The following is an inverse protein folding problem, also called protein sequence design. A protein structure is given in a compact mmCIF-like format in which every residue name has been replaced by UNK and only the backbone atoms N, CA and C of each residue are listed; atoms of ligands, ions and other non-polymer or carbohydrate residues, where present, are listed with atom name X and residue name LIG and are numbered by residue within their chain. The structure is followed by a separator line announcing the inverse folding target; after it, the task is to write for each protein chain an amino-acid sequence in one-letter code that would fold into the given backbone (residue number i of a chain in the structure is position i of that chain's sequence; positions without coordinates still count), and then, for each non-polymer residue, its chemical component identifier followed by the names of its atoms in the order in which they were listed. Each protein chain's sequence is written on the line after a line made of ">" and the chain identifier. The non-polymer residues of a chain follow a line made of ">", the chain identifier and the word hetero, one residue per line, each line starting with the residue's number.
data_IF_538484684402
#
_entry.id   IF_538484684402
#
_cell.length_a   1.000
_cell.length_b   1.000
_cell.length_c   1.000
_cell.angle_alpha   90.00
_cell.angle_beta   90.00
_cell.angle_gamma   90.00
#
_symmetry.space_group_name_H-M   'P 1'
#
loop_
_entity.id
_entity.type
_entity.pdbx_description
1 polymer ?
#
# COMPACT_ATOMS: atom_id res chain seq x y z
N UNK A 1 47.68 -16.28 28.07
CA UNK A 1 47.85 -15.56 26.06
C UNK A 1 46.74 -15.78 26.06
N UNK A 2 45.62 -14.89 26.55
CA UNK A 2 44.65 -14.54 25.99
C UNK A 2 44.63 -13.65 24.68
N UNK A 3 44.54 -13.54 23.55
CA UNK A 3 44.15 -12.98 22.34
C UNK A 3 43.31 -12.24 22.74
N UNK A 4 43.60 -10.99 21.73
CA UNK A 4 42.42 -9.50 22.09
C UNK A 4 41.15 -10.27 21.94
N UNK A 5 39.96 -9.70 22.20
CA UNK A 5 38.54 -10.21 21.99
C UNK A 5 38.85 -9.92 20.59
N UNK A 6 37.71 -10.75 19.44
CA UNK A 6 37.55 -10.54 18.44
C UNK A 6 36.28 -9.21 18.22
N UNK A 7 37.04 -8.05 17.96
CA UNK A 7 35.93 -6.37 17.86
C UNK A 7 35.11 -6.57 16.97
N UNK A 8 35.06 -6.82 16.11
CA UNK A 8 34.38 -6.99 14.59
C UNK A 8 33.17 -7.47 15.00
N UNK A 9 32.93 -8.72 15.24
CA UNK A 9 31.21 -8.90 15.83
C UNK A 9 30.72 -7.90 16.48
N UNK A 10 31.15 -7.44 17.92
CA UNK A 10 31.03 -6.15 18.72
C UNK A 10 30.51 -5.03 17.94
N UNK A 11 30.97 -4.54 17.22
CA UNK A 11 30.98 -2.96 16.61
C UNK A 11 29.34 -3.28 15.44
N UNK A 12 29.55 -4.66 14.94
CA UNK A 12 28.86 -4.99 14.15
C UNK A 12 27.24 -4.72 14.92
N UNK A 13 27.32 -5.82 16.16
CA UNK A 13 26.02 -5.54 17.13
C UNK A 13 25.63 -4.39 17.51
N UNK A 14 26.47 -3.22 18.19
CA UNK A 14 27.02 -2.19 18.18
C UNK A 14 26.05 -0.85 17.11
N UNK A 15 26.51 -1.62 15.84
CA UNK A 15 26.06 -0.32 14.87
C UNK A 15 24.48 -0.92 14.14
N UNK A 16 24.00 -1.86 14.58
CA UNK A 16 23.09 -2.03 14.31
C UNK A 16 22.06 -2.40 15.38
N UNK A 17 22.05 -2.00 16.71
CA UNK A 17 21.87 -1.63 18.20
C UNK A 17 21.39 0.16 17.34
N UNK A 18 22.23 0.76 17.35
CA UNK A 18 22.48 2.29 17.02
C UNK A 18 21.56 2.67 15.69
N UNK A 19 21.96 2.05 14.31
CA UNK A 19 20.59 2.26 13.60
C UNK A 19 19.09 1.52 14.19
N UNK A 20 18.97 0.66 14.78
CA UNK A 20 17.35 0.10 15.06
C UNK A 20 17.09 1.10 15.75
N UNK A 21 17.65 1.78 16.90
CA UNK A 21 17.22 2.36 17.87
C UNK A 21 17.17 3.76 17.25
N UNK A 22 18.00 4.42 16.09
CA UNK A 22 17.50 5.71 15.34
C UNK A 22 16.44 5.77 14.94
N UNK A 23 16.28 4.63 13.63
CA UNK A 23 14.99 4.32 13.38
C UNK A 23 14.01 4.52 13.72
N UNK A 24 13.81 3.64 14.79
CA UNK A 24 12.85 3.42 16.26
C UNK A 24 12.32 5.06 16.62
N UNK A 25 13.44 6.14 17.04
CA UNK A 25 13.01 7.16 17.31
C UNK A 25 12.68 8.28 15.75
N UNK A 26 12.80 8.20 14.70
CA UNK A 26 12.67 8.09 13.30
C UNK A 26 10.81 8.05 13.02
N UNK A 27 11.14 6.88 13.52
CA UNK A 27 9.31 6.63 13.10
C UNK A 27 8.56 6.53 13.78
N UNK A 28 8.50 6.85 15.25
CA UNK A 28 7.87 7.16 16.43
C UNK A 28 6.94 7.98 16.47
N UNK A 29 7.01 9.36 15.87
CA UNK A 29 5.59 10.08 15.50
C UNK A 29 5.21 9.60 14.44
N UNK A 30 5.31 8.36 13.61
CA UNK A 30 4.77 8.12 11.93
C UNK A 30 3.37 7.27 12.47
N UNK A 31 2.19 7.59 12.10
CA UNK A 31 1.19 7.02 12.03
C UNK A 31 0.96 6.01 11.86
N UNK A 32 2.02 5.18 10.81
CA UNK A 32 2.01 3.83 10.16
C UNK A 32 2.49 2.79 11.35
N UNK A 33 3.26 2.90 12.54
CA UNK A 33 3.53 2.67 13.40
C UNK A 33 2.16 2.00 14.43
N UNK A 34 1.59 2.85 14.57
CA UNK A 34 0.47 2.20 15.81
C UNK A 34 -0.34 1.24 14.59
N UNK A 35 -0.68 1.60 13.09
CA UNK A 35 -1.75 0.77 12.59
C UNK A 35 -1.04 -0.50 12.17
N UNK A 36 0.47 -1.05 12.11
CA UNK A 36 1.44 -1.74 12.33
C UNK A 36 0.63 -2.60 13.38
N UNK A 37 0.88 -2.05 14.20
CA UNK A 37 1.21 -3.45 15.63
C UNK A 37 -0.35 -3.98 15.46
N UNK A 38 -1.58 -3.78 14.90
CA UNK A 38 -2.66 -4.54 14.81
C UNK A 38 -2.83 -4.97 13.59
N UNK A 39 -2.08 -5.36 12.77
CA UNK A 39 -2.22 -6.31 11.26
C UNK A 39 -1.84 -7.83 12.05
N UNK A 40 -2.81 -8.48 12.35
CA UNK A 40 -2.53 -9.62 12.47
C UNK A 40 -1.47 -10.13 11.34
N UNK A 41 -1.38 -11.77 11.63
CA UNK A 41 -0.61 -12.63 10.95
C UNK A 41 -1.34 -12.96 9.55
N UNK A 42 -2.08 -12.44 8.66
CA UNK A 42 -2.54 -12.67 7.87
C UNK A 42 -1.81 -13.18 6.50
N UNK A 43 -2.39 -13.81 5.35
CA UNK A 43 -2.04 -14.02 4.29
C UNK A 43 -1.93 -12.69 3.76
N UNK A 44 -0.30 -12.66 3.18
CA UNK A 44 0.41 -11.19 2.89
C UNK A 44 -0.49 -10.14 2.04
N UNK A 45 -1.89 -11.13 1.00
CA UNK A 45 -2.58 -10.38 0.21
C UNK A 45 -3.51 -9.76 1.45
N UNK A 46 -3.89 -9.85 2.03
CA UNK A 46 -5.14 -9.12 2.69
C UNK A 46 -4.26 -8.29 3.68
N UNK A 47 -3.11 -8.43 4.32
CA UNK A 47 -2.44 -7.77 5.29
C UNK A 47 -1.85 -6.23 4.02
N UNK A 48 -1.71 -6.34 3.18
CA UNK A 48 -0.83 -5.51 2.08
C UNK A 48 -2.46 -4.61 2.00
N UNK A 49 -3.53 -4.81 1.75
CA UNK A 49 -4.27 -4.18 1.20
C UNK A 49 -4.98 -3.00 2.10
N UNK A 50 -5.02 -3.68 3.65
CA UNK A 50 -5.38 -3.44 5.09
C UNK A 50 -4.23 -2.49 5.29
N UNK A 51 -3.38 -2.52 5.20
CA UNK A 51 -2.41 -1.94 5.11
C UNK A 51 -2.49 -0.66 4.54
N UNK A 52 -2.44 -0.46 2.79
CA UNK A 52 -2.91 0.57 2.35
C UNK A 52 -4.00 1.31 2.36
N UNK A 53 -4.87 0.71 2.70
CA UNK A 53 -6.17 1.38 2.93
C UNK A 53 -5.90 2.57 4.63
N UNK A 54 -5.45 1.69 5.31
CA UNK A 54 -5.69 2.29 6.54
C UNK A 54 -4.73 3.39 6.80
N UNK A 55 -3.17 3.19 5.95
CA UNK A 55 -1.97 4.65 6.02
C UNK A 55 -2.55 5.67 4.54
N UNK A 56 -3.84 5.43 3.88
CA UNK A 56 -4.22 6.02 2.44
C UNK A 56 -3.15 6.15 1.45
N UNK A 57 -2.21 5.25 1.57
CA UNK A 57 -1.43 5.20 0.51
C UNK A 57 -1.91 4.03 -0.20
N UNK A 58 -3.08 3.97 -0.84
CA UNK A 58 -3.59 3.16 -2.00
C UNK A 58 -3.70 3.33 -3.02
N UNK A 59 -4.43 2.72 -3.84
CA UNK A 59 -4.70 3.39 -5.49
C UNK A 59 -6.06 3.93 -5.90
N UNK A 60 -6.44 3.96 -5.07
CA UNK A 60 -8.31 4.27 -5.23
C UNK A 60 -7.90 5.69 -5.87
N UNK A 61 -9.26 6.00 -6.53
CA UNK A 61 -9.66 7.13 -7.56
C UNK A 61 -8.90 8.46 -6.59
N UNK A 62 -9.71 8.49 -5.60
CA UNK A 62 -9.42 10.08 -4.53
C UNK A 62 -7.82 10.41 -3.70
N UNK A 63 -7.33 8.87 -4.20
CA UNK A 63 -5.67 9.09 -3.88
C UNK A 63 -4.82 9.12 -5.38
N UNK A 64 -5.18 8.87 -6.37
CA UNK A 64 -4.45 9.16 -8.14
C UNK A 64 -5.07 10.31 -8.25
N UNK A 65 -6.18 10.87 -7.53
CA UNK A 65 -6.29 12.25 -7.81
C UNK A 65 -5.35 13.22 -7.40
N UNK A 66 -5.24 13.03 -5.90
CA UNK A 66 -4.54 13.61 -5.21
C UNK A 66 -2.99 14.06 -5.97
N UNK A 67 -2.47 12.84 -6.34
CA UNK A 67 -1.10 12.49 -7.13
C UNK A 67 -1.06 12.78 -8.73
N UNK A 68 -2.48 13.45 -9.13
CA UNK A 68 -2.43 13.96 -10.70
C UNK A 68 -2.92 12.89 -11.99
N UNK A 69 -2.79 11.39 -11.26
CA UNK A 69 -2.99 10.47 -12.20
C UNK A 69 -4.46 10.57 -12.78
N UNK A 70 -5.17 10.62 -11.83
CA UNK A 70 -6.99 11.04 -12.02
C UNK A 70 -7.25 12.09 -12.17
N UNK A 71 -8.28 12.30 -13.31
CA UNK A 71 -8.84 13.96 -13.49
C UNK A 71 -9.51 13.96 -12.51
N UNK A 72 -10.26 12.52 -11.75
CA UNK A 72 -11.43 13.17 -10.63
C UNK A 72 -11.04 12.34 -9.61
N UNK A 73 -11.53 12.46 -8.26
CA UNK A 73 -11.67 11.61 -7.24
C UNK A 73 -13.01 10.59 -7.02
N UNK A 74 -14.03 10.79 -8.06
CA UNK A 74 -14.84 9.88 -7.85
C UNK A 74 -14.83 8.21 -8.41
N UNK A 75 -15.28 7.49 -7.86
CA UNK A 75 -15.48 5.98 -8.28
C UNK A 75 -15.79 5.73 -9.90
N UNK A 76 -15.05 5.86 -11.13
CA UNK A 76 -15.04 5.29 -12.25
C UNK A 76 -15.83 4.17 -12.35
N UNK A 77 -15.95 3.09 -11.05
CA UNK A 77 -16.64 1.59 -11.25
C UNK A 77 -17.96 1.94 -11.22
N UNK A 78 -18.74 2.84 -10.34
CA UNK A 78 -20.07 2.86 -10.04
C UNK A 78 -20.83 3.87 -10.79
N UNK A 79 -21.95 5.13 -10.87
CA UNK A 79 -22.28 5.74 -11.24
C UNK A 79 -22.63 6.84 -10.24
N UNK A 80 -22.57 6.35 -9.21
CA UNK A 80 -22.85 7.64 -7.83
C UNK A 80 -22.10 8.52 -7.62
N UNK A 81 -20.89 8.89 -8.44
CA UNK A 81 -20.20 10.21 -8.20
C UNK A 81 -19.65 10.33 -7.22
N UNK A 82 -19.31 9.03 -5.86
CA UNK A 82 -19.11 9.12 -4.98
C UNK A 82 -17.34 9.42 -4.87
N UNK A 83 -16.56 9.86 -4.09
CA UNK A 83 -15.22 9.79 -3.77
C UNK A 83 -14.77 8.20 -3.51
N UNK A 84 -13.86 8.00 -4.44
CA UNK A 84 -13.20 5.79 -3.88
C UNK A 84 -12.65 6.00 -2.67
N UNK A 85 -12.54 6.11 -2.10
CA UNK A 85 -12.25 6.06 -0.65
C UNK A 85 -12.43 4.78 0.13
N UNK A 86 -11.63 4.20 0.98
CA UNK A 86 -12.08 3.22 2.00
C UNK A 86 -13.68 2.96 2.24
N UNK A 87 -14.44 3.90 2.48
CA UNK A 87 -15.51 3.85 2.84
C UNK A 87 -16.56 3.55 1.60
N UNK A 88 -16.34 4.28 0.60
CA UNK A 88 -17.02 3.70 -0.53
C UNK A 88 -16.50 2.36 -1.41
N UNK A 89 -15.16 1.96 -0.73
CA UNK A 89 -14.58 0.50 -1.12
C UNK A 89 -16.42 -0.41 -0.72
N UNK A 90 -16.16 -0.03 0.28
CA UNK A 90 -16.71 -1.33 1.54
C UNK A 90 -18.08 -0.88 0.04
N UNK A 91 -18.80 -0.02 0.34
CA UNK A 91 -20.25 -0.07 -0.08
C UNK A 91 -20.42 0.11 -1.79
N UNK A 92 -19.26 0.02 -2.52
CA UNK A 92 -19.46 0.14 -4.08
C UNK A 92 -20.16 -0.97 -4.62
N UNK A 93 -21.43 -0.88 -5.13
CA UNK A 93 -22.13 -1.93 -5.64
C UNK A 93 -21.26 -2.38 -6.67
N UNK A 94 -20.49 -1.89 -7.86
CA UNK A 94 -20.03 -2.68 -8.44
C UNK A 94 -18.47 -3.98 -8.11
N UNK A 95 -18.24 -3.77 -7.08
CA UNK A 95 -17.03 -4.98 -6.67
C UNK A 95 -18.48 -6.01 -5.94
N UNK A 96 -17.71 -7.30 -7.17
CA UNK A 96 -18.57 -8.25 -6.32
C UNK A 96 -18.28 -9.22 -5.15
N UNK A 97 -17.41 -8.85 -4.73
CA UNK A 97 -16.50 -8.86 -3.37
C UNK A 97 -16.93 -9.28 -2.41
N UNK A 98 -17.00 -9.36 -0.76
CA UNK A 98 -17.57 -9.18 0.05
C UNK A 98 -16.05 -9.11 1.36
N UNK A 99 -15.24 -9.13 0.94
CA UNK A 99 -14.00 -8.72 2.56
C UNK A 99 -13.68 -7.62 1.63
N UNK A 100 -13.18 -6.83 2.63
CA UNK A 100 -12.62 -5.22 2.32
C UNK A 100 -11.23 -5.05 1.53
N UNK A 101 -10.13 -6.22 1.65
CA UNK A 101 -9.45 -6.98 1.02
C UNK A 101 -9.55 -7.02 -0.57
N UNK A 102 -10.42 -8.28 -0.79
CA UNK A 102 -10.91 -8.64 -1.89
C UNK A 102 -11.20 -7.62 -2.99
N UNK A 103 -12.17 -6.55 -2.35
CA UNK A 103 -12.75 -5.23 -2.88
C UNK A 103 -11.62 -4.48 -3.48
N UNK A 104 -10.43 -4.00 -2.27
CA UNK A 104 -9.11 -3.37 -3.16
C UNK A 104 -9.02 -4.21 -3.93
N UNK A 105 -8.33 -5.42 -3.83
CA UNK A 105 -7.94 -5.81 -5.06
C UNK A 105 -8.56 -5.70 -6.51
N UNK A 106 -9.97 -6.40 -6.23
CA UNK A 106 -10.81 -6.05 -7.40
C UNK A 106 -10.44 -4.61 -8.24
N UNK A 107 -11.18 -3.72 -7.15
CA UNK A 107 -10.87 -2.39 -7.55
C UNK A 107 -9.52 -1.80 -7.96
N UNK A 108 -8.32 -2.40 -7.74
CA UNK A 108 -7.29 -1.87 -8.02
C UNK A 108 -7.10 -2.82 -9.75
N UNK A 109 -7.33 -3.77 -9.99
CA UNK A 109 -7.45 -4.44 -11.18
C UNK A 109 -8.53 -3.75 -12.44
N UNK A 110 -9.58 -3.57 -11.88
CA UNK A 110 -10.48 -2.80 -12.87
C UNK A 110 -9.66 -1.23 -13.63
N UNK A 111 -9.31 -0.68 -12.33
CA UNK A 111 -8.75 1.09 -12.49
C UNK A 111 -7.34 1.11 -13.01
N UNK A 112 -6.79 0.11 -12.67
CA UNK A 112 -5.25 -0.03 -13.01
C UNK A 112 -4.94 -1.42 -13.92
N UNK A 113 -5.57 -2.23 -14.42
CA UNK A 113 -5.43 -3.74 -15.26
C UNK A 113 -6.20 -3.53 -16.50
N UNK A 114 -7.46 -2.22 -16.43
CA UNK A 114 -7.94 -2.05 -17.90
C UNK A 114 -6.99 -1.29 -18.81
N UNK A 115 -6.57 -1.74 -19.40
CA UNK A 115 -6.24 -1.08 -20.79
C UNK A 115 -7.12 -0.12 -21.39
N UNK A 116 -6.84 1.04 -21.23
CA UNK A 116 -7.88 2.41 -21.73
C UNK A 116 -8.10 2.38 -23.01
N UNK A 117 -8.50 1.38 -23.28
CA UNK A 117 -9.06 1.48 -25.17
C UNK A 117 -9.56 2.88 -25.33
N UNK A 118 -8.95 3.74 -25.19
CA UNK A 118 -8.75 5.53 -26.25
C UNK A 118 -7.66 4.92 -27.18
N UNK A 119 -8.40 5.02 -28.56
CA UNK A 119 -7.58 4.73 -29.95
C UNK A 119 -6.45 5.56 -29.93
N UNK A 120 -5.46 5.02 -29.71
CA UNK A 120 -4.24 4.67 -30.21
C UNK A 120 -3.24 3.56 -30.31
N UNK A 121 -2.58 3.42 -31.31
CA UNK A 121 -2.28 2.02 -31.76
C UNK A 121 -1.19 1.72 -30.86
N UNK A 122 -1.11 -0.10 -31.10
CA UNK A 122 -0.66 -1.06 -30.15
C UNK A 122 0.93 -0.59 -30.37
N UNK A 123 1.69 -0.69 -29.45
CA UNK A 123 3.32 -1.54 -29.27
C UNK A 123 3.00 -2.04 -27.88
N UNK A 124 2.97 -3.16 -28.28
CA UNK A 124 3.23 -4.02 -26.90
C UNK A 124 4.93 -4.05 -26.11
N UNK A 125 5.14 -3.57 -25.04
CA UNK A 125 6.08 -3.28 -24.51
C UNK A 125 6.28 -4.40 -22.76
N UNK A 126 6.38 -5.95 -22.51
CA UNK A 126 6.16 -6.63 -21.77
C UNK A 126 7.09 -6.23 -20.85
N UNK A 127 7.15 -5.55 -19.99
CA UNK A 127 8.17 -5.73 -18.73
C UNK A 127 8.31 -7.04 -17.54
N UNK A 128 8.91 -7.13 -18.00
CA UNK A 128 9.09 -8.34 -16.70
C UNK A 128 9.13 -8.14 -15.13
#
# INVERSE_FOLDING_TARGET
>A
MHGPPDVFPHIRKEFLTSRHNELKARTKEKQWTVTLSDIADWPRIEAVAEFRLRTGHDCLAKHLHRLGVYTQPTCPLCNRQEEMEKAHLIRCLALKTMSESQRYWEARRQLIGKPKILGSKKTANVCY
#
